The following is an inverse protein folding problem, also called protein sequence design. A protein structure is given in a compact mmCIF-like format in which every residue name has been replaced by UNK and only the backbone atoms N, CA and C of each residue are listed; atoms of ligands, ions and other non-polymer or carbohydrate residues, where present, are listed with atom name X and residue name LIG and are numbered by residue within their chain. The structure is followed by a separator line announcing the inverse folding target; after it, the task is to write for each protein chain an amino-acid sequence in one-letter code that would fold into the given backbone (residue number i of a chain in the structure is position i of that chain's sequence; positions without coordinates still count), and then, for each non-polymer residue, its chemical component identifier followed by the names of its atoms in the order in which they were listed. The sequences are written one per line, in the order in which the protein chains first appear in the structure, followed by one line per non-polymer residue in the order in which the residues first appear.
data_IF_205566291505
#
_entry.id   IF_205566291505
#
_cell.length_a   1.000
_cell.length_b   1.000
_cell.length_c   1.000
_cell.angle_alpha   90.00
_cell.angle_beta   90.00
_cell.angle_gamma   90.00
#
_symmetry.space_group_name_H-M   'P 1'
#
loop_
_entity.id
_entity.type
_entity.pdbx_description
1 polymer ?
#
# COMPACT_ATOMS: atom_id res chain seq x y z
N UNK A 1 17.98 0.23 -1.49
CA UNK A 1 17.36 0.60 0.32
C UNK A 1 18.77 1.11 0.63
N UNK A 2 17.99 2.52 0.76
CA UNK A 2 19.41 3.36 2.14
C UNK A 2 18.41 3.13 3.55
N UNK A 3 19.79 3.66 4.40
CA UNK A 3 19.51 3.66 5.30
C UNK A 3 20.23 5.26 5.92
N UNK A 4 19.24 6.41 6.96
CA UNK A 4 19.88 7.22 7.41
C UNK A 4 19.56 7.70 8.75
N UNK A 5 20.26 7.36 10.48
CA UNK A 5 19.78 7.70 11.29
C UNK A 5 19.30 8.86 11.36
N UNK A 6 18.00 9.14 12.41
CA UNK A 6 17.16 9.99 12.21
C UNK A 6 17.80 11.39 12.76
N UNK A 7 18.57 11.07 13.95
CA UNK A 7 19.52 12.38 14.29
C UNK A 7 20.56 12.91 12.93
N UNK A 8 21.25 12.15 11.64
CA UNK A 8 21.77 12.59 11.14
C UNK A 8 21.03 13.35 9.95
N UNK A 9 19.80 13.99 9.96
CA UNK A 9 19.10 14.66 9.62
C UNK A 9 19.01 15.92 9.61
N UNK A 10 18.97 16.82 8.77
CA UNK A 10 19.21 18.13 9.36
C UNK A 10 18.29 18.57 10.06
N UNK A 11 18.52 19.19 11.43
CA UNK A 11 17.56 19.50 12.44
C UNK A 11 17.10 21.55 11.54
N UNK A 12 15.61 21.38 11.41
CA UNK A 12 15.61 22.89 10.58
C UNK A 12 14.00 22.76 11.43
N UNK A 13 13.65 24.46 10.99
CA UNK A 13 12.61 24.70 11.40
C UNK A 13 11.26 24.17 11.13
N UNK A 14 10.18 24.07 11.78
CA UNK A 14 8.94 23.99 11.25
C UNK A 14 8.34 24.28 9.56
N UNK A 15 8.78 25.48 9.45
CA UNK A 15 8.68 26.34 8.05
C UNK A 15 9.72 25.97 7.24
N UNK A 16 10.51 25.44 7.73
CA UNK A 16 11.84 25.53 6.50
C UNK A 16 11.19 24.28 5.57
N UNK A 17 11.64 24.48 4.47
CA UNK A 17 11.59 23.82 3.12
C UNK A 17 12.38 22.43 3.08
N UNK A 18 12.78 21.87 4.58
CA UNK A 18 13.92 20.92 4.74
C UNK A 18 15.31 20.80 3.67
N UNK A 19 15.98 19.74 3.74
CA UNK A 19 17.17 19.54 2.70
C UNK A 19 16.51 18.41 1.83
N UNK A 20 16.86 18.42 0.42
CA UNK A 20 16.63 17.11 -0.90
C UNK A 20 17.01 16.18 -0.41
N UNK A 21 16.32 14.91 -0.44
CA UNK A 21 16.67 13.98 -0.21
C UNK A 21 17.85 13.30 -0.57
N UNK A 22 17.82 13.51 -1.96
CA UNK A 22 19.15 13.17 -2.75
C UNK A 22 20.65 13.90 -2.44
N UNK A 23 20.25 15.05 -1.51
CA UNK A 23 21.36 15.42 -0.79
C UNK A 23 21.75 14.82 0.38
N UNK A 24 21.25 14.18 0.76
CA UNK A 24 20.96 13.14 2.27
C UNK A 24 21.69 12.22 1.67
N UNK A 25 21.07 11.03 0.44
CA UNK A 25 21.28 9.89 0.34
C UNK A 25 21.74 9.75 -0.75
N UNK A 26 23.68 8.85 -0.94
CA UNK A 26 23.71 8.83 -2.43
C UNK A 26 22.99 7.65 -3.45
N UNK A 27 21.34 8.64 -3.86
CA UNK A 27 20.98 7.92 -4.84
C UNK A 27 21.82 7.43 -6.02
N UNK A 28 21.53 6.88 -6.65
CA UNK A 28 22.39 6.52 -8.14
C UNK A 28 21.11 7.56 -9.23
N UNK A 29 21.64 7.37 -10.60
CA UNK A 29 20.70 8.72 -11.45
C UNK A 29 19.69 7.52 -11.79
N UNK A 30 18.53 8.25 -11.62
CA UNK A 30 17.39 8.15 -11.81
C UNK A 30 16.68 7.16 -10.68
N UNK A 31 16.87 6.61 -9.73
CA UNK A 31 16.56 6.34 -8.62
C UNK A 31 15.85 7.36 -7.94
N UNK A 32 14.38 7.02 -7.38
CA UNK A 32 13.35 7.54 -6.86
C UNK A 32 12.92 6.49 -5.43
N UNK A 33 12.69 7.74 -4.51
CA UNK A 33 12.38 6.83 -3.27
C UNK A 33 10.70 6.54 -3.47
N UNK A 34 10.52 4.81 -2.90
CA UNK A 34 9.11 4.74 -2.99
C UNK A 34 8.47 4.42 -1.66
N UNK A 35 9.10 4.61 -0.83
CA UNK A 35 8.56 4.20 0.36
C UNK A 35 9.64 4.47 1.47
N UNK A 36 9.55 5.45 2.86
CA UNK A 36 10.36 6.17 4.09
C UNK A 36 9.73 5.03 5.51
N UNK A 37 10.06 4.46 5.68
CA UNK A 37 9.81 3.53 7.03
C UNK A 37 11.00 3.83 8.09
N UNK A 38 9.95 4.24 9.50
CA UNK A 38 10.75 4.36 10.73
C UNK A 38 11.22 3.27 10.93
N UNK A 39 12.55 2.37 11.25
CA UNK A 39 12.73 1.54 11.89
C UNK A 39 13.58 1.58 13.41
N UNK A 40 13.35 1.37 14.78
CA UNK A 40 13.99 1.68 15.70
C UNK A 40 14.89 -0.07 15.95
N UNK A 41 14.27 -0.99 15.93
CA UNK A 41 15.48 -2.45 15.75
C UNK A 41 14.76 -3.36 14.75
N UNK A 42 15.73 -3.95 13.84
CA UNK A 42 16.31 -4.45 12.63
C UNK A 42 16.16 -6.09 13.44
N UNK A 43 16.25 -6.56 14.66
CA UNK A 43 15.89 -7.54 15.26
C UNK A 43 15.11 -8.23 16.22
N UNK A 44 14.72 -6.90 17.01
CA UNK A 44 13.04 -7.01 17.68
C UNK A 44 12.62 -7.57 16.65
N UNK A 45 12.13 -8.71 17.65
CA UNK A 45 10.72 -9.58 16.64
C UNK A 45 11.32 -10.48 15.72
N UNK A 46 10.06 -11.10 14.60
CA UNK A 46 10.16 -11.96 13.85
C UNK A 46 9.34 -10.69 12.56
N UNK A 47 10.27 -9.89 12.30
CA UNK A 47 9.40 -9.00 11.36
C UNK A 47 9.97 -8.70 9.69
N UNK A 48 9.09 -8.98 8.79
CA UNK A 48 9.22 -8.85 7.02
C UNK A 48 9.18 -7.54 6.80
N UNK A 49 10.15 -7.25 5.38
CA UNK A 49 9.78 -6.19 4.71
C UNK A 49 9.01 -7.41 3.23
N UNK A 50 7.70 -6.16 2.88
CA UNK A 50 7.16 -7.41 1.83
C UNK A 50 7.11 -5.88 0.62
N UNK A 51 8.03 -6.68 -0.45
CA UNK A 51 7.85 -5.30 -1.76
C UNK A 51 6.74 -6.04 -2.55
N UNK A 52 5.96 -5.37 -3.89
CA UNK A 52 5.35 -5.37 -4.29
C UNK A 52 5.52 -4.32 -5.91
N UNK A 53 5.64 -4.89 -6.97
CA UNK A 53 6.06 -4.47 -7.96
C UNK A 53 4.25 -4.00 -8.82
N UNK A 54 5.14 -3.60 -9.64
CA UNK A 54 4.09 -3.06 -11.17
C UNK A 54 3.79 -4.45 -11.89
N UNK A 55 4.35 -5.48 -11.94
CA UNK A 55 4.05 -6.16 -12.78
C UNK A 55 3.32 -7.48 -12.01
N UNK A 56 3.52 -6.94 -10.37
CA UNK A 56 2.45 -7.87 -9.99
C UNK A 56 3.01 -9.13 -8.88
N UNK A 57 4.33 -8.67 -8.90
CA UNK A 57 5.78 -9.56 -8.07
C UNK A 57 5.52 -9.31 -6.66
N UNK A 58 5.09 -9.93 -6.20
CA UNK A 58 5.20 -9.70 -3.94
C UNK A 58 7.13 -10.27 -3.94
N UNK A 59 7.79 -9.98 -3.10
CA UNK A 59 8.49 -10.86 -2.27
C UNK A 59 8.53 -10.41 -0.53
N UNK A 60 8.66 -11.14 0.46
CA UNK A 60 8.86 -11.61 1.58
C UNK A 60 10.27 -12.03 2.08
N UNK A 61 10.97 -10.75 3.09
CA UNK A 61 12.17 -11.24 3.15
C UNK A 61 12.36 -10.34 4.78
N UNK A 62 13.05 -11.41 5.13
CA UNK A 62 13.24 -10.84 7.10
C UNK A 62 13.94 -9.65 7.14
N UNK A 63 13.30 -8.75 8.32
CA UNK A 63 13.99 -7.46 8.33
C UNK A 63 15.94 -7.64 8.93
N UNK A 64 15.71 -8.38 9.81
CA UNK A 64 17.37 -9.27 9.91
C UNK A 64 18.36 -8.77 9.22
N UNK A 65 17.86 -8.81 7.78
CA UNK A 65 18.74 -9.06 6.39
C UNK A 65 19.32 -7.32 6.69
N UNK A 66 18.40 -6.46 6.58
CA UNK A 66 18.67 -5.38 6.31
C UNK A 66 19.93 -4.51 7.47
N UNK A 67 19.69 -5.08 8.58
CA UNK A 67 20.44 -3.92 9.99
C UNK A 67 22.23 -3.58 9.48
N UNK A 68 22.43 -4.07 8.23
CA UNK A 68 23.83 -3.48 8.10
C UNK A 68 23.54 -2.96 6.44
N UNK A 69 22.86 -1.36 6.43
CA UNK A 69 23.01 -0.49 5.52
C UNK A 69 24.45 -0.10 5.40
N UNK A 70 25.35 0.05 4.49
CA UNK A 70 26.59 0.84 3.98
C UNK A 70 25.73 1.98 2.87
N UNK A 71 26.38 2.93 3.55
CA UNK A 71 26.16 4.72 2.67
C UNK A 71 25.91 4.70 1.24
N UNK A 72 26.57 3.47 0.34
CA UNK A 72 26.23 3.46 -0.94
C UNK A 72 24.42 2.68 -1.25
N UNK A 73 24.13 2.25 -0.16
CA UNK A 73 22.71 0.91 0.27
C UNK A 73 22.74 -0.22 -0.29
N UNK A 74 21.88 -0.86 -0.13
CA UNK A 74 21.65 -2.26 -0.30
C UNK A 74 20.86 -2.37 -1.64
N UNK A 75 21.14 -3.62 -2.42
CA UNK A 75 20.48 -4.49 -3.00
C UNK A 75 19.33 -4.62 -2.15
N UNK A 76 17.93 -4.62 -2.42
CA UNK A 76 16.51 -5.06 -1.44
C UNK A 76 15.48 -5.79 -1.95
N UNK A 77 15.42 -5.90 -3.88
CA UNK A 77 14.86 -6.70 -4.77
C UNK A 77 14.94 -6.45 -5.85
N UNK A 78 15.13 -7.81 -6.56
CA UNK A 78 15.86 -7.25 -8.11
C UNK A 78 14.39 -7.34 -8.54
N UNK A 79 14.50 -6.27 -9.40
CA UNK A 79 13.07 -6.14 -10.60
C UNK A 79 13.76 -6.66 -11.65
N UNK A 80 12.55 -6.79 -12.61
CA UNK A 80 12.93 -7.33 -14.01
C UNK A 80 12.73 -6.12 -15.00
N UNK A 81 13.04 -6.50 -16.24
CA UNK A 81 12.82 -5.64 -16.96
C UNK A 81 11.60 -5.06 -17.67
N UNK A 82 11.18 -3.91 -17.35
CA UNK A 82 9.95 -2.89 -17.55
C UNK A 82 9.36 -2.67 -16.17
N UNK A 83 9.43 -3.45 -15.12
CA UNK A 83 9.11 -3.52 -13.44
C UNK A 83 9.39 -2.43 -12.79
N UNK A 84 9.42 -2.22 -12.13
CA UNK A 84 9.27 -0.77 -10.93
C UNK A 84 8.25 -1.29 -9.59
N UNK A 85 9.07 -0.95 -8.64
CA UNK A 85 8.55 -0.90 -7.12
C UNK A 85 7.28 0.27 -7.04
N UNK A 86 6.91 -0.75 -6.77
CA UNK A 86 4.99 0.15 -6.44
C UNK A 86 5.10 0.66 -4.77
N UNK A 87 5.64 -0.40 -3.85
CA UNK A 87 5.35 -0.03 -2.57
C UNK A 87 6.21 -1.03 -1.57
N UNK A 88 6.27 -0.75 -0.47
CA UNK A 88 7.13 -1.25 0.44
C UNK A 88 6.24 -1.37 2.00
N UNK A 89 6.10 -2.28 2.72
CA UNK A 89 5.42 -2.37 3.72
C UNK A 89 6.49 -3.29 4.46
N UNK A 90 6.25 -2.89 5.94
CA UNK A 90 6.37 -4.10 7.52
C UNK A 90 5.38 -4.86 7.28
N UNK A 91 5.96 -6.11 8.09
CA UNK A 91 5.04 -6.99 8.44
C UNK A 91 5.08 -7.66 9.72
N UNK A 92 4.33 -8.81 10.00
CA UNK A 92 4.72 -9.34 11.79
C UNK A 92 4.42 -10.88 11.71
N UNK A 93 4.34 -11.29 10.32
CA UNK A 93 4.71 -12.59 10.09
C UNK A 93 3.03 -13.46 9.80
N UNK A 94 2.19 -13.00 10.01
CA UNK A 94 0.62 -13.14 9.92
C UNK A 94 -0.37 -11.92 9.30
N UNK A 95 0.48 -10.62 9.05
CA UNK A 95 -0.47 -10.32 8.07
C UNK A 95 -1.45 -10.61 6.86
N UNK A 96 -2.30 -9.54 6.31
CA UNK A 96 -3.16 -9.59 5.02
C UNK A 96 -2.15 -8.69 4.36
N UNK A 97 -1.96 -8.83 3.04
CA UNK A 97 -1.18 -7.64 2.28
C UNK A 97 -2.73 -7.94 1.46
N UNK A 98 -2.92 -6.61 0.99
CA UNK A 98 -4.04 -6.18 -0.39
C UNK A 98 -2.99 -5.67 -1.62
N UNK A 99 -3.51 -6.46 -2.90
CA UNK A 99 -2.91 -5.38 -3.80
C UNK A 99 -4.29 -5.10 -4.67
N UNK A 100 -3.65 -3.43 -5.36
CA UNK A 100 -5.06 -3.08 -6.04
C UNK A 100 -4.50 -2.74 -7.52
N UNK A 101 -5.12 -2.88 -8.23
CA UNK A 101 -4.97 -2.84 -9.55
C UNK A 101 -5.52 -1.38 -10.62
N UNK A 102 -4.59 -0.93 -11.54
CA UNK A 102 -5.41 0.33 -12.35
C UNK A 102 -6.62 -0.20 -13.36
N UNK A 103 -6.92 -1.46 -13.60
CA UNK A 103 -8.11 -1.34 -13.90
C UNK A 103 -9.06 -2.08 -13.06
N UNK A 104 -9.06 -1.74 -11.68
CA UNK A 104 -9.73 -1.90 -10.45
C UNK A 104 -9.88 -3.23 -10.16
N UNK A 105 -8.99 -3.92 -9.80
CA UNK A 105 -9.08 -5.74 -9.62
C UNK A 105 -8.47 -5.38 -8.11
N UNK A 106 -8.23 -5.72 -7.29
CA UNK A 106 -7.54 -6.21 -6.38
C UNK A 106 -7.46 -7.52 -5.41
N UNK A 107 -6.95 -8.26 -4.83
CA UNK A 107 -6.27 -9.59 -4.16
C UNK A 107 -6.00 -9.31 -2.47
N UNK A 108 -6.95 -10.15 -1.77
CA UNK A 108 -6.11 -10.03 -0.08
C UNK A 108 -5.93 -11.24 -0.03
N UNK A 109 -4.24 -11.85 0.39
CA UNK A 109 -3.83 -13.20 0.93
C UNK A 109 -3.25 -13.00 2.28
N UNK A 110 -2.90 -13.75 2.79
CA UNK A 110 -2.27 -13.96 3.66
C UNK A 110 -0.80 -13.76 3.28
N UNK A 111 0.42 -12.96 4.41
CA UNK A 111 1.77 -12.90 3.96
C UNK A 111 2.54 -14.24 4.03
N UNK A 112 1.99 -15.04 4.45
CA UNK A 112 2.61 -16.08 4.83
C UNK A 112 2.65 -17.40 3.50
N UNK A 113 1.53 -16.99 2.61
CA UNK A 113 1.27 -17.39 1.30
C UNK A 113 2.27 -17.33 0.36
N UNK A 114 3.47 -16.04 0.71
CA UNK A 114 4.79 -15.82 -0.04
C UNK A 114 5.91 -16.09 1.05
N UNK A 115 6.46 -16.99 1.21
CA UNK A 115 7.78 -17.53 1.74
C UNK A 115 8.77 -16.70 2.16
N UNK A 116 9.82 -16.60 2.79
CA UNK A 116 10.73 -15.56 3.06
C UNK A 116 11.63 -15.63 2.18
N UNK A 117 12.12 -14.87 0.97
CA UNK A 117 13.34 -15.20 0.52
C UNK A 117 14.58 -13.96 0.87
N UNK A 118 15.61 -14.41 0.14
CA UNK A 118 17.18 -13.48 0.28
C UNK A 118 16.62 -11.96 -0.77
N UNK A 119 17.51 -11.20 -0.07
CA UNK A 119 17.40 -9.55 -0.17
C UNK A 119 17.47 -9.87 -2.16
N UNK A 120 18.14 -10.75 -2.74
CA UNK A 120 18.24 -10.44 -4.21
C UNK A 120 17.43 -10.96 -5.00
N UNK A 121 16.48 -11.87 -4.51
CA UNK A 121 15.27 -12.79 -5.13
C UNK A 121 13.89 -11.72 -6.28
N UNK A 122 13.81 -11.79 -7.07
CA UNK A 122 12.73 -10.91 -7.92
C UNK A 122 11.39 -11.03 -7.00
N UNK A 123 10.81 -12.12 -6.26
CA UNK A 123 9.81 -12.40 -5.56
C UNK A 123 8.89 -13.67 -6.48
N UNK A 124 7.97 -13.82 -5.70
CA UNK A 124 6.88 -14.53 -6.79
C UNK A 124 5.27 -14.24 -7.24
N UNK A 125 4.83 -14.48 -7.99
CA UNK A 125 3.40 -13.72 -8.35
C UNK A 125 2.74 -13.76 -7.03
N UNK A 126 2.15 -12.33 -7.29
CA UNK A 126 1.03 -11.81 -5.75
C UNK A 126 -0.44 -11.77 -6.62
N UNK A 127 -0.31 -11.15 -7.75
CA UNK A 127 -1.56 -11.33 -8.17
C UNK A 127 -1.38 -11.64 -10.22
N UNK A 128 -2.30 -12.15 -10.59
CA UNK A 128 -2.46 -12.45 -11.99
C UNK A 128 -2.81 -11.10 -12.76
N UNK A 129 -2.15 -10.32 -13.24
CA UNK A 129 -2.99 -8.87 -13.97
C UNK A 129 -3.65 -9.68 -15.66
N UNK A 130 -4.68 -8.69 -15.63
CA UNK A 130 -4.72 -9.29 -16.97
C UNK A 130 -4.29 -8.19 -18.19
N UNK A 131 -4.02 -8.16 -19.38
CA UNK A 131 -3.33 -7.56 -20.08
C UNK A 131 -3.42 -5.97 -20.04
N UNK A 132 -2.49 -5.39 -20.33
CA UNK A 132 -2.42 -3.63 -19.60
C UNK A 132 -2.82 -2.97 -18.26
N UNK A 133 -2.63 -4.20 -17.55
CA UNK A 133 -2.94 -4.06 -15.79
C UNK A 133 -1.72 -3.89 -15.22
N UNK A 134 -1.90 -3.05 -14.42
CA UNK A 134 -0.58 -2.91 -13.08
C UNK A 134 -1.14 -2.93 -11.80
N UNK A 135 0.00 -3.34 -11.25
CA UNK A 135 -0.35 -3.00 -9.60
C UNK A 135 0.00 -1.59 -9.12
N UNK A 136 -1.18 -0.79 -8.57
CA UNK A 136 -0.76 0.59 -8.22
C UNK A 136 -0.88 1.00 -7.06
N UNK A 137 -1.42 -0.08 -5.70
CA UNK A 137 -1.22 -0.09 -4.68
C UNK A 137 -0.38 -1.53 -3.80
N UNK A 138 -0.13 -1.67 -2.26
CA UNK A 138 0.36 -2.50 -1.76
C UNK A 138 -0.27 -1.80 -0.52
N UNK A 139 -1.16 -2.77 0.47
CA UNK A 139 -1.55 -2.34 1.50
C UNK A 139 -1.75 -3.47 2.39
N UNK A 140 -0.73 -3.23 3.59
CA UNK A 140 -0.81 -3.91 4.76
C UNK A 140 -2.36 -4.13 5.71
N UNK A 141 -3.16 -5.35 5.79
CA UNK A 141 -3.85 -5.44 6.67
C UNK A 141 -3.66 -6.19 8.04
N UNK A 142 -2.75 -5.21 9.26
CA UNK A 142 -2.29 -5.69 11.00
C UNK A 142 -3.39 -6.75 10.84
N UNK A 143 -3.02 -8.07 11.22
CA UNK A 143 -3.63 -9.58 11.46
C UNK A 143 -2.94 -9.62 13.26
N UNK A 144 -4.24 -9.53 14.02
CA UNK A 144 -3.54 -10.23 14.70
C UNK A 144 -3.06 -12.02 14.81
N UNK A 145 -2.16 -12.58 15.78
CA UNK A 145 -1.94 -13.96 16.10
C UNK A 145 -3.28 -14.61 16.04
N UNK A 146 -3.42 -16.22 15.74
CA UNK A 146 -4.72 -16.72 15.54
C UNK A 146 -4.69 -17.25 17.20
N UNK A 147 -6.01 -17.07 17.57
CA UNK A 147 -6.90 -17.49 18.75
C UNK A 147 -6.73 -19.18 18.89
N UNK A 148 -7.40 -19.63 19.81
CA UNK A 148 -7.18 -21.01 19.77
C UNK A 148 -8.41 -21.39 18.86
N UNK A 149 -9.30 -21.01 18.63
CA UNK A 149 -9.90 -22.08 17.75
C UNK A 149 -9.43 -21.62 16.20
N UNK A 150 -8.36 -20.95 16.05
CA UNK A 150 -7.65 -20.45 14.56
C UNK A 150 -7.89 -19.26 14.02
N UNK A 151 -9.00 -18.74 14.37
CA UNK A 151 -9.55 -17.28 13.96
C UNK A 151 -8.55 -16.40 14.37
N UNK A 152 -7.98 -15.38 12.87
CA UNK A 152 -7.58 -14.30 12.80
C UNK A 152 -8.50 -13.01 12.72
N UNK A 153 -7.94 -12.06 13.77
CA UNK A 153 -8.92 -10.61 13.70
C UNK A 153 -7.79 -9.70 13.04
N UNK A 154 -8.23 -8.43 12.08
CA UNK A 154 -7.26 -7.14 12.43
C UNK A 154 -6.97 -6.61 13.77
N UNK A 155 -5.74 -5.99 13.45
CA UNK A 155 -5.37 -5.62 14.44
C UNK A 155 -5.91 -4.07 14.90
N UNK A 156 -6.72 -3.23 14.30
CA UNK A 156 -7.48 -2.57 13.66
C UNK A 156 -8.79 -2.67 13.02
N UNK A 157 -10.01 -2.13 13.81
CA UNK A 157 -11.27 -1.46 13.03
C UNK A 157 -11.65 -0.56 12.41
N UNK A 158 -12.77 -0.74 11.81
CA UNK A 158 -13.00 0.64 11.21
C UNK A 158 -12.58 1.11 10.31
N UNK A 159 -11.85 0.08 9.26
CA UNK A 159 -10.00 0.58 8.31
C UNK A 159 -10.81 0.03 7.41
N UNK A 160 -11.06 1.22 5.81
CA UNK A 160 -11.72 0.91 4.91
C UNK A 160 -10.27 0.96 3.64
N UNK A 161 -10.87 0.38 2.46
CA UNK A 161 -9.80 0.76 1.29
C UNK A 161 -10.67 2.02 0.60
N UNK A 162 -9.81 2.97 0.72
CA UNK A 162 -10.24 4.15 -0.32
C UNK A 162 -9.50 3.95 -1.63
N UNK A 163 -9.96 4.00 -2.72
CA UNK A 163 -9.94 3.85 -3.52
C UNK A 163 -10.64 4.94 -4.76
N UNK A 164 -9.16 5.64 -5.50
CA UNK A 164 -9.65 6.64 -5.91
C UNK A 164 -8.67 6.84 -7.79
N UNK A 165 -10.11 7.81 -8.51
CA UNK A 165 -9.76 7.09 -9.90
C UNK A 165 -8.71 8.52 -10.45
N UNK A 166 -8.55 8.21 -11.57
CA UNK A 166 -7.63 9.60 -12.36
C UNK A 166 -8.72 10.50 -12.41
N UNK A 167 -10.23 10.13 -13.33
CA UNK A 167 -11.19 11.38 -13.41
C UNK A 167 -11.83 11.75 -11.86
N UNK A 168 -11.15 12.00 -10.57
CA UNK A 168 -11.21 12.49 -9.22
C UNK A 168 -12.94 11.38 -9.00
N UNK A 169 -12.81 10.23 -9.37
CA UNK A 169 -13.86 9.32 -8.26
C UNK A 169 -13.28 8.57 -7.23
N UNK A 170 -14.13 8.25 -6.38
CA UNK A 170 -13.43 7.27 -5.73
C UNK A 170 -14.55 6.89 -4.37
N UNK A 171 -14.20 6.02 -3.70
CA UNK A 171 -15.23 5.28 -2.65
C UNK A 171 -14.35 4.43 -1.45
N UNK A 172 -14.64 4.75 -0.31
CA UNK A 172 -13.90 3.82 1.01
C UNK A 172 -14.73 2.16 0.90
N UNK A 173 -14.29 1.52 1.10
CA UNK A 173 -14.84 -0.21 0.90
C UNK A 173 -14.40 -0.80 2.30
N UNK A 174 -15.19 -1.61 2.69
CA UNK A 174 -14.45 -2.13 3.95
C UNK A 174 -13.65 -3.39 3.83
N UNK A 175 -12.52 -3.55 4.34
CA UNK A 175 -11.35 -4.48 3.83
C UNK A 175 -12.39 -5.65 3.49
N UNK A 176 -13.13 -6.11 4.45
CA UNK A 176 -13.81 -7.46 5.08
C UNK A 176 -14.33 -8.05 3.42
N UNK A 177 -15.03 -6.54 2.72
CA UNK A 177 -15.06 -7.51 1.41
C UNK A 177 -14.58 -8.09 0.87
N UNK A 178 -13.26 -8.03 1.20
CA UNK A 178 -12.29 -8.85 -0.17
C UNK A 178 -11.93 -10.02 0.70
N UNK A 179 -12.33 -10.51 1.48
CA UNK A 179 -12.59 -11.91 1.48
C UNK A 179 -13.44 -12.84 0.84
N UNK A 180 -12.95 -14.58 1.05
CA UNK A 180 -13.88 -15.11 0.34
C UNK A 180 -14.57 -16.02 1.12
N UNK A 181 -15.62 -16.36 0.64
CA UNK A 181 -16.23 -17.63 1.57
C UNK A 181 -15.35 -18.94 0.82
N UNK A 182 -15.48 -19.69 2.49
CA UNK A 182 -15.06 -20.92 2.41
C UNK A 182 -15.22 -22.00 3.46
N UNK A 183 -16.21 -23.07 2.59
CA UNK A 183 -17.21 -24.02 3.34
C UNK A 183 -15.74 -24.83 3.72
N UNK A 184 -16.28 -24.85 5.08
CA UNK A 184 -15.78 -26.45 5.91
C UNK A 184 -16.18 -27.58 5.74
N UNK A 185 -15.12 -28.91 6.09
CA UNK A 185 -15.88 -29.90 6.48
C UNK A 185 -16.97 -30.38 6.98
N UNK A 186 -17.35 -29.32 7.86
CA UNK A 186 -17.90 -29.58 8.72
C UNK A 186 -19.37 -28.88 8.74
N UNK A 187 -19.33 -28.62 7.55
CA UNK A 187 -20.52 -27.30 6.62
C UNK A 187 -20.63 -26.03 7.14
N UNK A 188 -19.80 -25.02 7.79
CA UNK A 188 -19.57 -23.98 8.32
C UNK A 188 -19.15 -23.42 7.46
N UNK A 189 -19.76 -22.14 6.86
CA UNK A 189 -19.19 -21.13 5.96
C UNK A 189 -18.20 -20.12 6.62
N UNK A 190 -17.21 -20.35 6.63
CA UNK A 190 -16.11 -18.89 7.02
C UNK A 190 -15.47 -18.11 6.24
N UNK A 191 -14.79 -16.82 6.52
CA UNK A 191 -14.69 -16.02 5.81
C UNK A 191 -13.00 -16.06 6.08
N UNK A 192 -12.30 -16.30 4.34
CA UNK A 192 -10.91 -16.24 4.91
C UNK A 192 -10.56 -14.98 3.35
N UNK A 193 -9.22 -14.89 3.58
CA UNK A 193 -8.36 -14.37 2.09
C UNK A 193 -8.25 -14.97 1.17
N UNK A 194 -8.10 -14.81 0.37
CA UNK A 194 -7.77 -15.48 -1.52
C UNK A 194 -6.38 -16.37 -1.27
N UNK A 195 -5.60 -17.09 -1.95
CA UNK A 195 -4.83 -17.39 -2.22
C UNK A 195 -4.28 -16.48 -3.10
N UNK A 196 -2.87 -16.11 -2.99
CA UNK A 196 -2.31 -15.22 -3.62
C UNK A 196 -1.72 -15.34 -5.02
N UNK A 197 -1.53 -14.79 -6.40
CA UNK A 197 -1.39 -15.21 -7.20
C UNK A 197 -2.83 -15.23 -8.26
N UNK A 198 -3.50 -15.50 -7.83
CA UNK A 198 -5.09 -15.59 -8.27
C UNK A 198 -5.22 -13.91 -8.91
N UNK A 199 -6.77 -13.71 -9.66
CA UNK A 199 -6.82 -12.56 -10.55
C UNK A 199 -7.65 -11.91 -9.54
N UNK A 200 -7.56 -11.65 -8.41
CA UNK A 200 -8.93 -10.80 -7.63
C UNK A 200 -10.04 -10.81 -7.90
N UNK A 201 -10.51 -9.91 -7.21
CA UNK A 201 -11.90 -9.36 -7.48
C UNK A 201 -11.92 -8.07 -7.97
N UNK A 202 -13.06 -7.23 -8.96
CA UNK A 202 -13.38 -6.23 -8.26
C UNK A 202 -13.20 -5.42 -7.47
N UNK A 203 -12.39 -4.38 -7.40
CA UNK A 203 -12.35 -3.47 -5.87
C UNK A 203 -13.61 -2.33 -6.74
N UNK A 204 -13.20 -1.90 -8.30
CA UNK A 204 -13.80 -0.71 -8.43
C UNK A 204 -14.11 -0.60 -9.73
N UNK A 205 -15.30 -0.62 -10.52
CA UNK A 205 -15.77 -0.33 -11.66
C UNK A 205 -15.32 0.17 -12.27
N UNK A 206 -14.28 0.41 -13.45
CA UNK A 206 -13.34 1.68 -14.29
C UNK A 206 -13.93 1.22 -15.46
N UNK A 207 -14.19 2.70 -16.05
CA UNK A 207 -15.16 2.89 -16.80
C UNK A 207 -14.98 3.94 -17.64
N UNK A 208 -15.51 4.61 -18.77
CA UNK A 208 -14.73 5.72 -19.46
C UNK A 208 -15.56 7.26 -18.56
N UNK A 209 -16.51 6.76 -17.59
CA UNK A 209 -16.34 8.09 -17.07
C UNK A 209 -15.51 8.59 -15.42
N UNK A 210 -15.03 7.52 -14.87
CA UNK A 210 -14.29 7.52 -14.03
C UNK A 210 -12.83 7.27 -14.37
N UNK A 211 -12.57 6.88 -14.95
CA UNK A 211 -11.30 6.12 -16.03
C UNK A 211 -10.37 5.28 -14.69
N UNK A 212 -9.36 5.16 -14.64
CA UNK A 212 -8.34 3.84 -14.37
C UNK A 212 -8.32 4.30 -12.94
N UNK A 213 -7.55 3.54 -11.53
CA UNK A 213 -7.64 3.82 -10.92
C UNK A 213 -6.14 4.12 -10.81
N UNK A 214 -5.68 5.42 -9.79
CA UNK A 214 -5.13 6.61 -9.72
C UNK A 214 -4.55 5.94 -8.01
N UNK A 215 -4.78 5.76 -7.03
CA UNK A 215 -4.23 5.53 -6.14
C UNK A 215 -5.38 4.88 -4.98
N UNK A 216 -4.72 3.83 -4.19
CA UNK A 216 -5.63 3.14 -3.22
C UNK A 216 -4.59 3.00 -1.62
N UNK A 217 -5.32 3.33 -0.53
CA UNK A 217 -4.77 3.26 0.77
C UNK A 217 -5.86 2.79 1.81
N UNK A 218 -5.38 2.20 3.10
CA UNK A 218 -6.07 1.84 3.82
C UNK A 218 -6.14 3.52 4.81
N UNK A 219 -7.38 3.15 5.16
CA UNK A 219 -7.88 4.75 5.38
C UNK A 219 -8.82 4.50 6.61
N UNK A 220 -9.19 4.99 8.02
CA UNK A 220 -10.12 4.91 9.08
C UNK A 220 -10.73 6.22 8.81
N UNK A 221 -12.25 6.78 9.30
CA UNK A 221 -13.02 7.80 9.23
C UNK A 221 -12.32 9.29 9.50
N UNK A 222 -11.44 9.17 10.79
CA UNK A 222 -10.75 10.15 11.11
C UNK A 222 -9.07 10.32 10.67
N UNK A 223 -9.19 9.86 9.61
CA UNK A 223 -8.00 10.54 8.55
C UNK A 223 -7.85 11.20 7.75
N UNK A 224 -7.24 12.06 7.23
CA UNK A 224 -7.51 13.53 6.28
C UNK A 224 -6.54 12.59 5.32
N UNK A 225 -7.19 12.59 3.73
CA UNK A 225 -6.14 12.42 2.37
C UNK A 225 -5.75 13.64 1.65
N UNK A 226 -4.57 13.59 1.49
CA UNK A 226 -4.08 14.79 0.20
C UNK A 226 -4.10 13.92 -1.04
N UNK A 227 -4.90 14.55 -2.28
CA UNK A 227 -5.09 14.39 -3.19
C UNK A 227 -4.13 15.59 -4.16
N UNK A 228 -3.53 14.53 -5.22
CA UNK A 228 -2.53 15.35 -6.01
C UNK A 228 -2.86 14.86 -7.19
N UNK A 229 -2.75 16.43 -7.85
CA UNK A 229 -3.35 16.45 -9.66
C UNK A 229 -2.31 16.18 -10.36
N UNK A 230 -2.06 16.01 -11.71
CA UNK A 230 -0.81 15.95 -12.88
C UNK A 230 -0.88 17.71 -12.60
N UNK A 231 -1.89 18.61 -12.88
CA UNK A 231 -1.34 19.95 -12.90
C UNK A 231 -1.19 20.49 -11.37
N UNK A 232 -0.68 20.08 -10.67
CA UNK A 232 0.19 20.41 -9.44
C UNK A 232 -1.06 20.76 -8.10
N UNK A 233 -2.52 20.78 -8.17
CA UNK A 233 -3.29 21.03 -7.54
C UNK A 233 -3.42 19.95 -6.05
N UNK A 234 -2.95 20.53 -4.69
CA UNK A 234 -2.74 19.87 -3.82
C UNK A 234 -4.54 19.85 -3.37
N UNK A 235 -5.33 18.82 -2.49
CA UNK A 235 -6.55 19.47 -2.03
C UNK A 235 -6.41 17.96 -0.89
N UNK A 236 -6.11 18.67 0.36
CA UNK A 236 -6.95 17.22 1.77
C UNK A 236 -8.42 17.81 1.65
N UNK A 237 -8.61 16.36 2.00
CA UNK A 237 -10.03 16.29 2.11
C UNK A 237 -9.99 15.09 3.96
N UNK A 238 -10.95 15.10 4.56
CA UNK A 238 -11.71 14.05 5.64
C UNK A 238 -12.05 13.20 4.25
N UNK A 239 -11.52 11.57 4.98
CA UNK A 239 -11.17 10.58 4.01
C UNK A 239 -12.76 10.04 4.35
N UNK A 240 -13.50 10.43 5.62
CA UNK A 240 -14.88 10.37 6.12
C UNK A 240 -15.91 11.07 5.09
N UNK A 241 -15.46 11.70 4.83
CA UNK A 241 -16.26 13.00 3.35
C UNK A 241 -16.37 11.91 1.92
N UNK A 242 -15.82 10.65 2.02
CA UNK A 242 -15.85 10.09 0.75
C UNK A 242 -16.62 8.55 1.02
N UNK A 243 -17.91 8.72 0.19
CA UNK A 243 -19.05 7.49 0.56
C UNK A 243 -18.09 6.26 0.86
N UNK A 244 -19.03 5.55 1.79
CA UNK A 244 -18.41 4.11 2.17
C UNK A 244 -19.58 3.44 1.25
N UNK A 245 -18.93 2.32 0.29
CA UNK A 245 -19.81 1.83 -0.47
C UNK A 245 -19.03 0.14 -0.76
N UNK A 246 -20.10 -0.85 -1.61
CA UNK A 246 -19.29 -2.54 -1.76
C UNK A 246 -18.39 -1.92 -2.73
N UNK A 247 -17.63 -3.38 -3.16
CA UNK A 247 -16.45 -3.23 -4.11
C UNK A 247 -17.19 -3.02 -5.77
N UNK A 248 -18.26 -3.87 -6.19
CA UNK A 248 -18.41 -4.01 -7.25
C UNK A 248 -19.30 -2.46 -7.92
N UNK A 249 -18.70 -1.33 -7.51
CA UNK A 249 -19.50 0.05 -7.82
C UNK A 249 -18.54 0.70 -8.91
N UNK A 250 -19.59 2.02 -9.05
CA UNK A 250 -18.46 3.20 -9.69
C UNK A 250 -17.57 4.00 -8.69
N UNK A 251 -18.20 4.41 -7.31
CA UNK A 251 -17.57 5.22 -6.60
C UNK A 251 -18.62 6.76 -7.21
N UNK A 252 -18.35 7.68 -6.46
CA UNK A 252 -19.23 8.90 -6.40
C UNK A 252 -17.85 9.84 -6.95
N UNK A 253 -18.32 11.37 -6.91
CA UNK A 253 -16.80 12.26 -6.92
C UNK A 253 -16.33 12.55 -5.93
N UNK A 254 -15.08 12.47 -5.79
CA UNK A 254 -14.70 13.37 -5.03
C UNK A 254 -13.98 14.35 -5.18
N UNK A 255 -13.22 15.03 -6.34
CA UNK A 255 -12.84 15.95 -6.73
C UNK A 255 -13.27 17.10 -8.14
N UNK A 256 -13.07 17.96 -7.82
CA UNK A 256 -13.46 18.26 -9.11
C UNK A 256 -12.64 18.29 -9.67
N UNK A 257 -12.03 18.33 -10.92
CA UNK A 257 -10.59 17.94 -12.00
C UNK A 257 -11.39 19.40 -12.82
N UNK A 258 -9.87 20.17 -13.44
CA UNK A 258 -9.76 20.68 -14.30
C UNK A 258 -10.09 20.16 -15.64
N UNK A 259 -10.47 20.68 -17.10
CA UNK A 259 -10.56 19.95 -18.09
C UNK A 259 -8.84 19.74 -18.50
N UNK A 260 -8.46 18.16 -18.47
CA UNK A 260 -7.28 17.63 -19.27
C UNK A 260 -6.30 17.25 -18.30
N UNK A 261 -7.00 18.10 -16.59
CA UNK A 261 -6.24 17.60 -15.63
C UNK A 261 -6.68 15.93 -15.03
N UNK A 262 -5.48 15.73 -14.47
CA UNK A 262 -6.20 14.09 -13.69
C UNK A 262 -5.44 14.03 -12.19
N UNK A 263 -5.90 13.37 -11.26
CA UNK A 263 -5.80 12.43 -10.10
C UNK A 263 -3.88 12.12 -10.28
N UNK A 264 -3.11 11.94 -9.77
CA UNK A 264 -2.47 11.25 -10.17
C UNK A 264 -1.53 10.27 -9.14
N UNK A 265 -1.87 11.06 -7.47
CA UNK A 265 -1.75 10.14 -6.80
C UNK A 265 -2.66 10.32 -5.06
N UNK A 266 -2.64 9.86 -4.18
CA UNK A 266 -2.84 10.59 -2.71
C UNK A 266 -2.35 9.46 -2.30
N UNK A 267 -2.49 10.54 -0.87
CA UNK A 267 -1.34 10.25 0.57
C UNK A 267 -2.41 10.79 1.73
N UNK A 268 -2.27 9.50 2.96
CA UNK A 268 -3.10 9.60 4.22
C UNK A 268 -1.95 10.88 4.96
N UNK A 269 -2.66 12.29 5.14
CA UNK A 269 -1.99 13.04 5.89
C UNK A 269 -1.07 13.16 7.02
N UNK A 270 -0.70 13.60 7.41
CA UNK A 270 -0.40 13.34 8.92
C UNK A 270 -1.25 13.92 9.78
N UNK A 271 -1.56 13.59 11.12
CA UNK A 271 -2.22 14.54 11.92
C UNK A 271 -2.13 15.74 12.43
N UNK A 272 -2.45 16.40 12.76
CA UNK A 272 -2.82 17.65 12.71
C UNK A 272 -2.30 17.66 14.06
N UNK A 273 -1.04 18.46 14.76
CA UNK A 273 -0.70 18.65 15.95
C UNK A 273 -2.07 19.55 16.46
N UNK A 274 -2.89 19.42 17.17
CA UNK A 274 -3.70 20.32 17.60
C UNK A 274 -2.72 21.15 18.63
N UNK A 275 -2.23 22.35 18.35
CA UNK A 275 -1.70 23.50 19.25
C UNK A 275 -2.52 23.37 20.17
N UNK A 276 -2.75 23.09 21.54
CA UNK A 276 -3.32 24.22 22.85
C UNK A 276 -2.66 25.11 22.64
N UNK A 277 -4.24 25.35 22.57
CA UNK A 277 -3.71 27.43 23.08
C UNK A 277 -3.25 27.40 24.19
#
# INVERSE_FOLDING_TARGET
MYRMKVYEAPQMSRTSKGRAIVNLLELRPDERCVEFMPIEDFEKGEHFLVFATRQGLVKRTSLRLYRNVHRGGLNAVRLNEGDALVGVTWTSGHDHLLLATRKGMAIRFAESDVRPMGRVAAGVKGITLSEDDEVVALVRIGMQEADESGEQRPEATGVDLLTLTEKGYGKRTDLDEYLVHSEQPDGRVVKRPQSRGGKGRIDIRVTARNGPVAAARAVTEEDDVVLVTQGGLLVRIPASSVSKMGRNTQGVRVINLKPGDRLIAAARAAERDDEDD
#
